data_IF_009516697738
#
_entry.id   IF_009516697738
#
_cell.length_a   1.000
_cell.length_b   1.000
_cell.length_c   1.000
_cell.angle_alpha   90.00
_cell.angle_beta   90.00
_cell.angle_gamma   90.00
#
_symmetry.space_group_name_H-M   'P 1'
#
loop_
_entity.id
_entity.type
_entity.pdbx_description
1 polymer ?
#
# COMPACT_ATOMS: atom_id res chain seq x y z
N UNK A 1 22.59 -14.18 -7.98
CA UNK A 1 22.44 -12.75 -7.59
C UNK A 1 20.86 -13.16 -7.27
N UNK A 2 20.53 -12.14 -6.31
CA UNK A 2 19.48 -11.82 -5.60
C UNK A 2 18.49 -12.19 -6.70
N UNK A 3 17.23 -12.90 -6.91
CA UNK A 3 16.24 -12.90 -7.93
C UNK A 3 15.84 -11.86 -7.46
N UNK A 4 15.14 -11.05 -9.17
CA UNK A 4 14.60 -9.75 -8.23
C UNK A 4 12.94 -9.73 -7.95
N UNK A 5 13.28 -9.04 -6.99
CA UNK A 5 11.57 -8.95 -6.49
C UNK A 5 10.58 -9.14 -7.10
N UNK A 6 9.91 -9.87 -7.07
CA UNK A 6 8.76 -9.98 -8.45
C UNK A 6 8.00 -8.95 -8.29
N UNK A 7 7.63 -7.95 -9.62
CA UNK A 7 7.11 -7.29 -9.62
C UNK A 7 5.06 -6.99 -9.76
N UNK A 8 4.56 -6.44 -9.15
CA UNK A 8 3.19 -7.05 -9.24
C UNK A 8 2.78 -6.01 -10.66
N UNK A 9 1.87 -7.47 -11.45
CA UNK A 9 1.14 -6.96 -12.69
C UNK A 9 -0.06 -6.27 -12.43
N UNK A 10 -0.33 -6.20 -11.75
CA UNK A 10 -1.06 -4.55 -11.65
C UNK A 10 -0.68 -4.07 -10.47
N UNK A 11 -0.26 -2.78 -10.61
CA UNK A 11 0.26 -1.83 -9.87
C UNK A 11 -0.38 -1.15 -9.21
N UNK A 12 -1.72 -0.64 -9.34
CA UNK A 12 -2.49 0.21 -8.94
C UNK A 12 -3.79 -0.45 -8.63
N UNK A 13 -4.33 -0.68 -7.39
CA UNK A 13 -5.65 -1.08 -7.05
C UNK A 13 -6.48 -0.12 -6.16
N UNK A 14 -7.69 -0.39 -6.15
CA UNK A 14 -8.27 0.38 -5.32
C UNK A 14 -9.01 -0.48 -4.25
N UNK A 15 -8.88 0.63 -2.52
CA UNK A 15 -9.30 0.67 -1.45
C UNK A 15 -10.94 0.69 -1.49
N UNK A 16 -11.43 -0.39 -0.81
CA UNK A 16 -12.90 -0.04 -0.80
C UNK A 16 -13.13 -0.74 0.85
N UNK A 17 -14.44 -0.22 1.06
CA UNK A 17 -15.40 -0.70 2.38
C UNK A 17 -16.40 -1.32 1.52
N UNK A 18 -16.33 -2.18 1.89
CA UNK A 18 -17.96 -3.23 2.22
C UNK A 18 -19.26 -2.29 2.80
N UNK A 19 -20.18 -2.50 1.79
CA UNK A 19 -21.24 -1.95 2.49
C UNK A 19 -22.28 -2.99 3.07
N UNK A 20 -22.82 -2.45 4.33
CA UNK A 20 -23.28 -3.06 5.82
C UNK A 20 -24.12 -4.20 4.83
N UNK A 21 -23.69 -5.63 5.23
CA UNK A 21 -25.11 -6.14 5.07
C UNK A 21 -25.10 -6.92 3.54
N UNK A 22 -24.16 -6.42 2.63
CA UNK A 22 -23.71 -6.83 1.37
C UNK A 22 -22.57 -8.28 1.40
N UNK A 23 -21.28 -7.69 1.86
CA UNK A 23 -20.10 -8.89 2.03
C UNK A 23 -20.26 -9.72 3.43
N UNK A 24 -21.30 -10.54 3.50
CA UNK A 24 -21.52 -11.46 5.06
C UNK A 24 -19.57 -11.70 5.05
N UNK A 25 -19.47 -11.33 6.55
CA UNK A 25 -18.23 -12.09 7.32
C UNK A 25 -16.99 -10.99 7.04
N UNK A 26 -17.00 -9.70 6.64
CA UNK A 26 -16.14 -8.53 6.79
C UNK A 26 -15.79 -7.83 8.14
N UNK A 27 -14.90 -7.79 9.08
CA UNK A 27 -15.05 -7.14 10.12
C UNK A 27 -14.73 -5.92 10.03
N UNK A 28 -15.13 -4.79 11.03
CA UNK A 28 -14.14 -3.46 10.55
C UNK A 28 -12.49 -3.47 10.82
N UNK A 29 -11.54 -2.57 10.06
CA UNK A 29 -10.36 -2.52 9.89
C UNK A 29 -9.47 -3.94 9.05
N UNK A 30 -10.67 -4.38 8.81
CA UNK A 30 -10.32 -5.59 7.07
C UNK A 30 -9.75 -4.63 5.85
N UNK A 31 -8.76 -4.54 5.55
CA UNK A 31 -8.26 -4.26 4.03
C UNK A 31 -8.88 -5.00 2.92
N UNK A 32 -9.26 -4.60 2.22
CA UNK A 32 -10.01 -4.57 1.22
C UNK A 32 -9.91 -3.84 0.16
N UNK A 33 -9.08 -4.71 -0.90
CA UNK A 33 -8.54 -3.70 -2.55
C UNK A 33 -8.84 -4.72 -3.42
N UNK A 34 -9.27 -4.18 -4.76
CA UNK A 34 -9.68 -4.63 -5.70
C UNK A 34 -9.48 -4.24 -7.30
N UNK A 35 -9.69 -4.64 -8.20
CA UNK A 35 -9.76 -4.48 -9.87
C UNK A 35 -10.83 -4.33 -10.34
N UNK A 36 -11.50 -3.78 -11.01
CA UNK A 36 -12.63 -3.07 -11.79
C UNK A 36 -12.30 -5.08 -12.93
N UNK A 37 -13.31 -5.53 -12.85
CA UNK A 37 -13.47 -6.57 -14.18
C UNK A 37 -14.90 -6.47 -14.74
N UNK A 38 -15.21 -6.96 -15.96
CA UNK A 38 -16.36 -6.44 -17.18
C UNK A 38 -17.38 -6.22 -15.87
N UNK A 39 -17.74 -7.14 -15.17
CA UNK A 39 -19.12 -7.39 -14.94
C UNK A 39 -18.85 -7.52 -13.05
N UNK A 40 -17.64 -7.07 -12.68
CA UNK A 40 -17.38 -7.55 -11.31
C UNK A 40 -16.45 -6.61 -10.79
N UNK A 41 -15.43 -6.68 -9.33
CA UNK A 41 -15.03 -6.42 -8.65
C UNK A 41 -14.19 -7.47 -8.32
N UNK A 42 -12.72 -7.72 -8.90
CA UNK A 42 -12.21 -8.72 -8.09
C UNK A 42 -11.38 -8.36 -7.24
N UNK A 43 -11.74 -8.77 -5.36
CA UNK A 43 -11.29 -8.02 -4.50
C UNK A 43 -9.96 -9.59 -3.80
N UNK A 44 -8.99 -8.68 -2.99
CA UNK A 44 -8.94 -9.67 -1.94
C UNK A 44 -8.59 -8.93 -0.74
N UNK A 45 -8.71 -9.68 0.29
CA UNK A 45 -8.57 -9.05 1.53
C UNK A 45 -7.87 -9.47 2.84
N UNK A 46 -7.79 -9.06 3.55
CA UNK A 46 -6.60 -9.10 5.13
C UNK A 46 -7.39 -8.60 6.18
N UNK A 47 -7.39 -8.74 7.24
CA UNK A 47 -7.26 -8.38 8.40
C UNK A 47 -8.60 -8.33 9.07
N UNK A 48 -9.02 -7.61 9.70
CA UNK A 48 -9.87 -7.21 11.04
C UNK A 48 -9.51 -6.49 12.01
N UNK A 49 -10.23 -5.87 12.91
CA UNK A 49 -9.85 -5.07 14.13
C UNK A 49 -9.42 -6.30 15.39
N UNK A 50 -9.58 -7.43 15.07
CA UNK A 50 -9.30 -8.32 16.07
C UNK A 50 -7.73 -9.29 15.35
N UNK A 51 -7.30 -9.35 14.38
CA UNK A 51 -6.32 -9.53 13.75
C UNK A 51 -5.03 -9.01 14.27
N UNK A 52 -3.96 -9.48 14.96
CA UNK A 52 -2.97 -9.01 15.47
C UNK A 52 -1.66 -8.13 14.61
N UNK A 53 -2.39 -7.46 13.15
CA UNK A 53 -1.07 -7.20 12.64
C UNK A 53 -1.91 -5.66 12.21
N UNK A 54 -0.66 -4.77 11.99
CA UNK A 54 -1.27 -3.76 11.42
C UNK A 54 -1.94 -3.28 9.98
N UNK A 55 -2.05 -1.93 10.01
CA UNK A 55 -2.90 -1.29 8.79
C UNK A 55 -1.94 -1.88 7.52
N UNK A 56 -0.36 -1.48 7.73
CA UNK A 56 0.46 -1.60 6.32
C UNK A 56 0.57 -3.13 6.21
N UNK A 57 0.79 -4.32 7.29
CA UNK A 57 1.29 -5.45 6.95
C UNK A 57 -0.32 -6.18 5.89
N UNK A 58 -1.23 -5.88 6.67
CA UNK A 58 -2.85 -6.26 5.97
C UNK A 58 -3.05 -5.77 4.58
N UNK A 59 -2.66 -4.59 4.41
CA UNK A 59 -2.41 -3.66 2.97
C UNK A 59 -1.60 -4.58 1.91
N UNK A 60 -0.15 -4.69 2.54
CA UNK A 60 0.82 -5.49 1.93
C UNK A 60 -0.02 -6.66 1.51
N UNK A 61 -0.46 -7.67 2.72
CA UNK A 61 -1.19 -8.93 1.97
C UNK A 61 -1.79 -8.93 0.99
N UNK A 62 -3.30 -8.32 1.29
CA UNK A 62 -4.20 -8.26 0.15
C UNK A 62 -4.04 -7.83 -0.75
N UNK A 63 -3.11 -6.64 -0.96
CA UNK A 63 -2.81 -6.16 -1.81
C UNK A 63 -1.75 -6.74 -3.42
N UNK A 64 -0.86 -7.91 -2.75
CA UNK A 64 0.26 -8.67 -3.56
C UNK A 64 -1.09 -9.92 -3.96
N UNK A 65 -1.89 -10.38 -2.87
CA UNK A 65 -2.60 -11.44 -3.24
C UNK A 65 -3.61 -10.90 -4.76
N UNK A 66 -3.86 -9.87 -4.38
CA UNK A 66 -4.98 -9.07 -5.84
C UNK A 66 -4.32 -8.88 -6.85
N UNK A 67 -3.54 -8.82 -7.46
CA UNK A 67 -1.86 -8.23 -7.89
C UNK A 67 -1.34 -9.64 -8.22
N UNK A 68 -1.69 -11.01 -7.83
CA UNK A 68 -0.93 -12.15 -8.53
C UNK A 68 -2.18 -12.82 -9.38
N UNK A 69 -1.91 -13.34 -10.68
CA UNK A 69 -2.59 -13.56 -11.17
C UNK A 69 -3.48 -15.07 -10.99
N UNK A 70 -2.76 -15.74 -9.87
CA UNK A 70 -4.03 -17.38 -9.30
C UNK A 70 -3.64 -16.94 -7.12
N UNK A 71 -4.28 -15.96 -7.17
CA UNK A 71 -4.70 -15.62 -5.73
C UNK A 71 -4.90 -17.09 -4.95
N UNK A 72 -4.36 -17.50 -3.73
CA UNK A 72 -4.16 -18.76 -3.14
C UNK A 72 -5.60 -19.18 -2.56
N UNK A 73 -6.04 -18.18 -1.74
CA UNK A 73 -6.50 -18.32 -0.58
C UNK A 73 -7.60 -17.03 -0.37
N UNK A 74 -7.61 -16.01 -0.11
CA UNK A 74 -8.23 -15.04 0.41
C UNK A 74 -8.67 -13.89 -1.03
N UNK A 75 -9.67 -14.29 -1.50
CA UNK A 75 -10.48 -13.48 -2.51
C UNK A 75 -11.92 -13.66 -2.72
N UNK A 76 -12.29 -12.18 -3.42
CA UNK A 76 -13.92 -12.67 -3.17
C UNK A 76 -14.40 -11.74 -4.53
N UNK A 77 -15.51 -12.08 -5.02
CA UNK A 77 -16.26 -11.05 -5.96
C UNK A 77 -17.10 -10.25 -5.71
N UNK A 78 -16.85 -9.19 -5.60
CA UNK A 78 -18.22 -7.89 -5.30
C UNK A 78 -18.66 -7.23 -6.39
N UNK A 79 -19.36 -6.73 -6.34
CA UNK A 79 -20.57 -6.54 -7.46
C UNK A 79 -20.27 -4.51 -7.27
N UNK A 80 -20.46 -3.74 -7.55
CA UNK A 80 -19.85 -2.57 -8.05
C UNK A 80 -20.88 -1.59 -6.53
N UNK A 81 -21.91 -2.28 -6.28
CA UNK A 81 -23.01 -1.97 -5.35
C UNK A 81 -22.58 -2.40 -4.10
N UNK A 82 -22.00 -3.45 -3.85
CA UNK A 82 -21.54 -4.26 -2.68
C UNK A 82 -20.33 -3.54 -1.53
N UNK A 83 -19.70 -2.63 -2.62
CA UNK A 83 -18.67 -1.77 -2.29
C UNK A 83 -18.73 -0.34 -2.34
N UNK A 84 -17.78 0.19 -1.33
CA UNK A 84 -17.90 1.73 -1.58
C UNK A 84 -16.30 1.93 -1.87
N UNK A 85 -15.86 2.96 -3.03
CA UNK A 85 -14.49 3.00 -2.87
C UNK A 85 -14.31 4.55 -2.15
N UNK A 86 -12.99 4.09 -1.27
CA UNK A 86 -12.48 4.77 -0.41
C UNK A 86 -11.10 5.37 -0.68
N UNK A 87 -10.39 4.96 -1.06
CA UNK A 87 -9.18 5.74 -2.12
C UNK A 87 -8.41 4.87 -3.16
N UNK A 88 -7.39 4.89 -3.44
CA UNK A 88 -6.11 3.82 -4.11
C UNK A 88 -5.11 3.49 -3.76
N UNK A 89 -4.18 2.69 -3.65
CA UNK A 89 -3.38 2.21 -3.41
C UNK A 89 -2.34 1.98 -4.51
N UNK A 90 -0.56 1.72 -4.59
CA UNK A 90 -0.15 1.89 -5.45
C UNK A 90 1.33 0.73 -4.93
N UNK A 91 2.07 0.14 -5.87
CA UNK A 91 3.22 -0.12 -5.24
C UNK A 91 4.20 0.86 -5.82
N UNK A 92 4.87 1.38 -4.87
CA UNK A 92 5.96 2.53 -4.71
C UNK A 92 6.85 1.23 -5.22
N UNK A 93 7.93 1.91 -6.57
CA UNK A 93 9.20 0.96 -7.07
C UNK A 93 10.24 1.53 -6.09
N UNK A 94 10.45 2.61 -5.40
CA UNK A 94 11.44 2.94 -4.90
C UNK A 94 11.17 2.46 -3.27
N UNK A 95 10.25 2.01 -2.42
CA UNK A 95 10.26 1.62 -1.26
C UNK A 95 9.87 0.27 -1.43
N UNK A 96 9.36 -0.44 -2.81
CA UNK A 96 9.71 -2.05 -2.68
C UNK A 96 8.10 -2.47 -2.00
N UNK A 97 6.98 -1.58 -1.92
CA UNK A 97 6.25 -2.04 -1.36
C UNK A 97 4.84 -1.08 -1.59
N UNK A 98 3.53 -1.85 -1.11
CA UNK A 98 2.49 -0.95 -1.49
C UNK A 98 1.97 0.30 -0.43
N UNK A 99 1.56 1.72 -1.05
CA UNK A 99 1.33 2.67 -0.16
C UNK A 99 -0.07 2.95 -0.47
N UNK A 100 -0.76 4.03 0.41
CA UNK A 100 -1.98 4.28 -0.13
C UNK A 100 -1.23 5.56 -0.99
N UNK A 101 -1.81 5.73 -1.96
CA UNK A 101 -1.52 6.78 -2.86
C UNK A 101 -2.88 7.99 -2.56
N UNK A 102 -4.31 7.42 -2.56
CA UNK A 102 -5.00 8.66 -2.36
C UNK A 102 -6.34 8.42 -1.27
N UNK A 103 -7.07 8.89 -0.62
CA UNK A 103 -8.18 8.75 0.45
C UNK A 103 -9.34 9.74 -0.41
N UNK A 104 -9.86 8.94 -1.17
CA UNK A 104 -11.02 9.94 -1.86
C UNK A 104 -12.74 9.67 -0.66
N UNK A 105 -12.59 9.38 -0.06
CA UNK A 105 -13.82 9.19 1.17
C UNK A 105 -12.94 9.16 2.54
N UNK A 106 -13.20 9.86 3.37
CA UNK A 106 -12.11 9.97 4.92
C UNK A 106 -13.10 9.44 5.18
N UNK A 107 -14.29 10.01 5.39
CA UNK A 107 -15.21 9.40 6.31
C UNK A 107 -15.68 7.75 6.09
N UNK A 108 -15.87 7.43 4.96
CA UNK A 108 -15.74 5.84 5.05
C UNK A 108 -14.54 5.39 5.57
N UNK A 109 -13.04 5.72 5.15
CA UNK A 109 -12.11 5.12 5.66
C UNK A 109 -11.84 5.33 6.79
N UNK A 110 -12.25 6.31 7.94
CA UNK A 110 -11.71 6.51 9.36
C UNK A 110 -13.15 5.64 9.97
N UNK A 111 -13.98 5.54 9.71
CA UNK A 111 -14.99 4.90 10.02
C UNK A 111 -15.20 3.02 9.73
N UNK A 112 -14.51 2.96 9.09
CA UNK A 112 -14.03 1.34 8.32
C UNK A 112 -13.03 1.02 8.89
N UNK A 113 -11.63 1.56 8.62
CA UNK A 113 -9.92 0.78 9.20
C UNK A 113 -10.03 1.66 10.58
N UNK A 114 -11.05 2.64 11.10
CA UNK A 114 -10.93 3.41 12.48
C UNK A 114 -9.18 3.89 13.21
N UNK A 115 -8.32 3.99 11.71
CA UNK A 115 -7.59 5.15 11.47
C UNK A 115 -7.52 5.86 10.32
N UNK A 116 -7.18 7.44 10.31
CA UNK A 116 -6.86 7.81 8.51
C UNK A 116 -5.22 7.12 7.96
N UNK A 117 -5.72 6.20 7.13
CA UNK A 117 -3.95 5.74 6.64
C UNK A 117 -3.46 6.75 6.06
N UNK A 118 -2.11 6.74 6.39
CA UNK A 118 -1.21 7.56 6.03
C UNK A 118 -0.66 7.64 4.20
N UNK A 119 -0.91 8.83 3.65
CA UNK A 119 -0.87 8.60 2.42
C UNK A 119 0.98 8.72 2.10
N UNK A 120 1.32 7.97 0.65
CA UNK A 120 2.85 7.94 0.77
C UNK A 120 3.63 7.30 1.24
N UNK A 121 2.73 6.11 2.09
CA UNK A 121 3.39 5.26 3.38
C UNK A 121 4.22 5.64 4.55
N UNK A 122 4.14 4.75 5.80
CA UNK A 122 4.23 5.40 7.00
C UNK A 122 5.49 5.46 7.17
N UNK A 123 5.82 6.50 8.19
CA UNK A 123 7.11 6.77 8.35
C UNK A 123 8.49 5.82 8.82
N UNK A 124 8.08 4.53 9.25
CA UNK A 124 8.63 3.11 8.96
C UNK A 124 9.07 2.33 7.82
N UNK A 125 8.11 2.86 6.85
CA UNK A 125 8.29 2.23 5.37
C UNK A 125 9.51 3.03 4.91
N UNK A 126 9.34 4.84 4.88
CA UNK A 126 10.24 5.46 4.20
C UNK A 126 11.73 5.34 4.72
N UNK A 127 11.84 4.99 6.35
CA UNK A 127 12.70 4.81 6.89
C UNK A 127 13.36 3.83 6.18
N UNK A 128 12.91 2.77 6.26
CA UNK A 128 13.55 1.09 5.77
C UNK A 128 13.81 1.39 3.95
N UNK A 129 13.19 1.83 3.22
CA UNK A 129 13.44 2.22 2.01
C UNK A 129 14.77 2.83 1.83
N UNK A 130 14.53 4.38 2.57
CA UNK A 130 16.01 5.00 2.95
C UNK A 130 17.17 4.46 2.94
N UNK A 131 17.29 3.29 4.35
CA UNK A 131 18.01 2.80 4.80
C UNK A 131 18.35 1.47 3.57
N UNK A 132 17.96 0.94 2.96
CA UNK A 132 18.00 -0.02 1.90
C UNK A 132 18.77 0.53 0.99
N UNK A 133 18.11 1.39 0.34
CA UNK A 133 18.91 2.66 -0.58
C UNK A 133 20.09 2.93 -0.55
N UNK A 134 20.72 3.37 0.90
CA UNK A 134 21.80 3.92 1.43
C UNK A 134 22.38 2.47 1.73
N UNK A 135 22.41 0.99 1.84
CA UNK A 135 22.94 0.25 2.18
C UNK A 135 23.39 -0.32 1.15
N UNK A 136 22.74 -0.48 -0.73
CA UNK A 136 22.88 -1.33 -1.38
C UNK A 136 24.59 -0.36 -2.34
N UNK A 137 25.43 -0.54 -1.53
CA UNK A 137 26.37 0.03 -1.85
C UNK A 137 27.29 0.51 -2.51
N UNK A 138 26.53 1.52 -3.79
CA UNK A 138 27.18 1.81 -4.58
C UNK A 138 26.69 3.84 -4.89
N UNK A 139 25.68 4.05 -3.83
CA UNK A 139 24.95 5.02 -3.72
C UNK A 139 25.31 6.35 -3.01
N UNK A 140 26.77 6.82 -3.56
CA UNK A 140 27.28 8.43 -3.09
C UNK A 140 25.79 8.96 -3.30
N UNK A 141 25.68 9.18 -4.35
CA UNK A 141 24.74 10.09 -4.41
C UNK A 141 23.95 10.29 -3.28
N UNK A 142 23.18 9.51 -3.17
CA UNK A 142 21.66 9.55 -2.05
C UNK A 142 22.52 9.70 -0.90
N UNK A 143 24.15 9.15 -0.29
CA UNK A 143 24.25 9.69 0.57
C UNK A 143 24.55 11.56 0.67
N UNK A 144 25.01 12.14 -0.60
CA UNK A 144 24.90 13.37 -0.56
C UNK A 144 23.78 13.92 -0.46
N UNK A 145 22.34 13.63 -1.38
CA UNK A 145 21.26 13.68 -0.51
C UNK A 145 20.77 14.19 0.51
N UNK A 146 21.06 13.25 1.53
CA UNK A 146 20.84 12.73 2.85
C UNK A 146 21.90 14.00 3.84
N UNK A 147 22.98 14.23 2.67
CA UNK A 147 23.77 14.86 4.16
C UNK A 147 23.87 16.53 3.54
N UNK A 148 23.35 16.81 2.66
CA UNK A 148 22.67 18.14 1.92
C UNK A 148 21.45 18.37 2.35
N UNK A 149 20.71 17.62 2.82
CA UNK A 149 18.95 17.71 3.21
C UNK A 149 19.48 17.86 4.66
N UNK A 150 20.25 17.39 5.29
CA UNK A 150 20.65 17.69 7.15
C UNK A 150 21.10 19.21 6.62
N UNK A 151 22.17 19.35 6.09
CA UNK A 151 22.77 21.04 6.24
C UNK A 151 21.76 21.90 6.04
N UNK A 152 20.30 21.50 5.44
CA UNK A 152 19.60 22.72 4.88
C UNK A 152 18.15 22.59 5.94
N UNK A 153 18.29 21.73 7.05
CA UNK A 153 17.44 21.83 7.87
C UNK A 153 16.04 20.91 7.40
N UNK A 154 16.53 19.99 6.21
CA UNK A 154 15.28 19.26 5.49
C UNK A 154 15.09 18.16 5.90
N UNK A 155 14.17 17.40 5.43
CA UNK A 155 14.05 16.14 6.10
C UNK A 155 14.84 15.41 5.08
N UNK A 156 15.55 14.38 5.48
CA UNK A 156 16.70 13.41 4.89
C UNK A 156 16.23 12.12 4.26
N UNK A 157 15.57 11.68 4.66
CA UNK A 157 14.89 10.59 4.86
C UNK A 157 13.94 11.12 2.64
N UNK A 158 13.05 12.04 2.99
CA UNK A 158 12.47 12.35 2.03
C UNK A 158 13.34 12.79 0.83
N UNK A 159 14.88 13.21 1.01
CA UNK A 159 15.36 13.81 0.00
C UNK A 159 16.00 12.74 -0.67
N UNK A 160 16.40 10.93 0.31
CA UNK A 160 17.01 10.19 -0.48
C UNK A 160 15.62 9.84 -1.14
N UNK A 161 14.88 9.46 -0.61
CA UNK A 161 13.54 8.58 -1.43
C UNK A 161 13.15 9.69 -2.97
N UNK A 162 13.35 10.83 -2.77
CA UNK A 162 13.46 12.08 -3.98
C UNK A 162 14.12 11.85 -4.84
N UNK A 163 15.47 11.48 -4.78
CA UNK A 163 16.36 11.21 -5.47
C UNK A 163 16.29 9.80 -6.32
N UNK A 164 15.95 8.91 -5.60
CA UNK A 164 15.41 7.29 -5.69
C UNK A 164 14.37 7.53 -7.03
N UNK A 165 13.76 8.31 -6.86
CA UNK A 165 12.66 8.47 -8.07
C UNK A 165 13.11 9.37 -8.85
N UNK A 166 14.11 9.87 -8.98
CA UNK A 166 14.22 10.70 -10.30
C UNK A 166 15.72 10.19 -11.03
N UNK A 167 16.25 8.92 -10.34
CA UNK A 167 17.40 8.20 -11.08
C UNK A 167 16.85 6.49 -10.92
#
# INVERSE_FOLDING_TARGET
MPSPEPKPQVPRLTLYEPVLGKLGGFIAATVLVGTQEEDYIRCSYEGGKYTPMDFVEKLQIAAWRCSERHASVAHCHAQPYDVTEIGAVVYDEVMRGWIVEEITNETAANSWLGEVPVIGGTDEQKQRAAGLIMKNGSNVPAMMAFTQAKAMNRDPVEAVLDYARTH
#
